data_IF_478443149749
#
_entry.id   IF_478443149749
#
_cell.length_a   1.000
_cell.length_b   1.000
_cell.length_c   1.000
_cell.angle_alpha   90.00
_cell.angle_beta   90.00
_cell.angle_gamma   90.00
#
_symmetry.space_group_name_H-M   'P 1'
#
loop_
_entity.id
_entity.type
_entity.pdbx_description
1 polymer ?
#
# COMPACT_ATOMS: atom_id res chain seq x y z
N UNK A 1 3.67 23.41 12.54
CA UNK A 1 2.53 23.62 11.56
C UNK A 1 2.57 23.05 10.15
N UNK A 2 1.26 22.36 9.96
CA UNK A 2 1.33 22.01 8.66
C UNK A 2 1.49 22.92 7.88
N UNK A 3 1.70 23.00 6.82
CA UNK A 3 2.24 23.67 5.66
C UNK A 3 1.26 23.46 4.52
N UNK A 4 0.04 23.52 4.03
CA UNK A 4 -0.77 24.18 3.13
C UNK A 4 0.16 24.61 1.97
N UNK A 5 0.41 23.62 1.00
CA UNK A 5 1.08 23.25 0.03
C UNK A 5 -0.45 23.58 -0.78
N UNK A 6 0.09 24.92 -1.95
CA UNK A 6 -1.02 25.03 -2.28
C UNK A 6 -0.89 24.16 -3.71
N UNK A 7 -2.00 24.21 -4.77
CA UNK A 7 -1.45 23.37 -6.37
C UNK A 7 -0.56 24.04 -7.08
N UNK A 8 0.86 23.37 -7.40
CA UNK A 8 1.68 24.53 -7.94
C UNK A 8 0.75 24.28 -9.62
N UNK A 9 0.98 25.12 -10.79
CA UNK A 9 0.40 24.92 -11.81
C UNK A 9 0.88 23.90 -12.95
N UNK A 10 1.83 23.10 -12.54
CA UNK A 10 2.14 22.11 -13.08
C UNK A 10 1.19 20.65 -12.44
N UNK A 11 1.03 20.91 -11.21
CA UNK A 11 0.05 20.06 -10.58
C UNK A 11 -1.20 19.83 -11.36
N UNK A 12 -2.00 21.05 -12.06
CA UNK A 12 -3.32 21.24 -12.02
C UNK A 12 -3.06 20.57 -13.71
N UNK A 13 -2.08 21.38 -14.47
CA UNK A 13 -1.86 20.61 -15.85
C UNK A 13 -1.92 19.20 -15.70
N UNK A 14 -1.13 18.63 -14.76
CA UNK A 14 -0.48 17.01 -14.72
C UNK A 14 -2.12 16.37 -14.92
N UNK A 15 -2.39 16.75 -13.39
CA UNK A 15 -3.89 16.25 -13.04
C UNK A 15 -4.92 16.48 -14.25
N UNK A 16 -4.87 17.40 -15.05
CA UNK A 16 -5.96 17.61 -16.55
C UNK A 16 -5.76 16.30 -17.45
N UNK A 17 -4.36 16.19 -17.68
CA UNK A 17 -4.06 16.00 -18.70
C UNK A 17 -4.44 14.61 -18.24
N UNK A 18 -4.14 13.66 -17.40
CA UNK A 18 -4.16 12.39 -16.17
C UNK A 18 -5.68 12.08 -16.19
N UNK A 19 -6.71 12.81 -16.06
CA UNK A 19 -7.79 12.47 -16.07
C UNK A 19 -8.84 12.25 -16.82
N UNK A 20 -8.10 12.15 -18.68
CA UNK A 20 -8.61 12.07 -19.63
C UNK A 20 -8.21 10.27 -19.65
N UNK A 21 -8.78 9.33 -19.60
CA UNK A 21 -8.64 8.20 -19.46
C UNK A 21 -7.80 7.63 -21.13
N UNK A 22 -7.70 8.30 -22.37
CA UNK A 22 -6.88 8.02 -23.27
C UNK A 22 -5.27 8.56 -23.27
N UNK A 23 -5.27 9.02 -22.68
CA UNK A 23 -3.80 10.07 -22.74
C UNK A 23 -3.45 8.98 -21.01
N UNK A 24 -4.13 8.58 -20.26
CA UNK A 24 -3.79 7.67 -18.88
C UNK A 24 -3.64 6.36 -19.55
N UNK A 25 -4.03 6.03 -20.62
CA UNK A 25 -4.17 4.61 -21.34
C UNK A 25 -2.90 4.91 -22.21
N UNK A 26 -2.22 5.73 -22.89
CA UNK A 26 -1.04 6.08 -23.33
C UNK A 26 -0.09 6.02 -22.42
N UNK A 27 -0.14 6.72 -21.46
CA UNK A 27 0.89 6.82 -20.08
C UNK A 27 1.26 5.25 -19.96
N UNK A 28 0.53 4.66 -19.59
CA UNK A 28 0.69 3.32 -19.07
C UNK A 28 1.09 2.66 -20.00
N UNK A 29 0.84 2.39 -21.28
CA UNK A 29 1.22 1.51 -22.51
C UNK A 29 2.56 1.89 -22.37
N UNK A 30 3.05 3.59 -22.95
CA UNK A 30 4.15 3.27 -22.88
C UNK A 30 5.10 3.10 -21.60
N UNK A 31 5.16 3.50 -20.28
CA UNK A 31 5.77 3.47 -19.31
C UNK A 31 5.63 1.89 -18.40
N UNK A 32 4.70 1.36 -18.32
CA UNK A 32 5.40 0.05 -17.60
C UNK A 32 6.23 -0.49 -17.87
N UNK A 33 6.52 -0.81 -17.40
CA UNK A 33 7.22 -2.19 -17.24
C UNK A 33 6.89 -3.55 -18.70
N UNK A 34 7.12 -4.29 -19.27
CA UNK A 34 6.19 -5.09 -20.06
C UNK A 34 5.62 -6.62 -19.32
N UNK A 35 6.74 -7.05 -18.12
CA UNK A 35 6.15 -7.77 -17.15
C UNK A 35 4.65 -7.25 -16.31
N UNK A 36 4.45 -6.19 -16.16
CA UNK A 36 3.66 -5.47 -15.01
C UNK A 36 2.40 -5.00 -16.30
N UNK A 37 2.62 -4.74 -17.62
CA UNK A 37 1.63 -4.36 -18.77
C UNK A 37 1.46 -6.07 -18.76
N UNK A 38 1.83 -6.77 -18.91
CA UNK A 38 1.29 -7.84 -19.26
C UNK A 38 0.08 -8.34 -18.67
N UNK A 39 -0.26 -7.94 -17.07
CA UNK A 39 -1.39 -8.15 -16.03
C UNK A 39 -2.55 -7.18 -15.85
N UNK A 40 -2.32 -6.28 -16.65
CA UNK A 40 -3.38 -5.07 -16.97
C UNK A 40 -4.14 -5.25 -18.27
N UNK A 41 -5.83 -4.97 -17.92
CA UNK A 41 -6.34 -4.95 -19.10
C UNK A 41 -6.80 -3.27 -19.05
N UNK A 42 -5.58 -2.59 -20.38
CA UNK A 42 -6.09 -1.16 -20.35
C UNK A 42 -7.08 -0.82 -20.88
N UNK A 43 -8.33 -1.81 -21.41
CA UNK A 43 -9.16 -1.34 -22.14
C UNK A 43 -10.09 -1.07 -21.16
N UNK A 44 -10.49 -1.64 -19.91
CA UNK A 44 -11.80 -1.13 -18.93
C UNK A 44 -10.79 0.13 -17.47
N UNK A 45 -9.82 0.68 -18.19
CA UNK A 45 -8.93 1.57 -17.42
C UNK A 45 -10.19 2.68 -16.76
N UNK A 46 -10.40 3.01 -14.98
CA UNK A 46 -11.39 3.86 -14.98
C UNK A 46 -10.79 4.72 -13.73
N UNK A 47 -10.92 6.15 -14.32
CA UNK A 47 -10.51 6.84 -12.99
C UNK A 47 -11.40 6.86 -11.30
N UNK A 48 -10.59 6.24 -10.68
CA UNK A 48 -11.07 6.42 -9.31
C UNK A 48 -11.52 7.68 -8.49
N UNK A 49 -12.68 7.67 -7.76
CA UNK A 49 -12.58 9.29 -7.22
C UNK A 49 -11.72 9.32 -5.95
N UNK A 50 -11.16 10.89 -5.82
CA UNK A 50 -10.27 11.18 -4.88
C UNK A 50 -10.97 11.17 -3.21
N UNK A 51 -11.95 10.76 -2.95
CA UNK A 51 -12.26 9.96 -1.74
C UNK A 51 -11.67 8.36 -1.45
N UNK A 52 -11.29 7.88 -2.34
CA UNK A 52 -10.87 6.93 -2.57
C UNK A 52 -9.08 6.54 -1.51
N UNK A 53 -8.39 8.17 -1.81
CA UNK A 53 -7.38 8.32 -1.06
C UNK A 53 -7.35 8.80 0.47
N UNK A 54 -7.30 8.60 1.44
CA UNK A 54 -7.82 9.07 2.79
C UNK A 54 -7.74 10.58 3.44
N UNK A 55 -8.38 11.05 3.83
CA UNK A 55 -8.36 12.28 4.06
C UNK A 55 -7.05 13.05 4.62
N UNK A 56 -6.23 12.18 5.37
CA UNK A 56 -5.28 12.90 6.23
C UNK A 56 -3.67 12.37 4.29
N UNK A 57 -4.12 11.96 3.17
CA UNK A 57 -3.32 12.39 2.27
C UNK A 57 -3.63 13.37 1.59
N UNK A 58 -5.09 13.31 0.82
CA UNK A 58 -5.35 14.59 0.25
C UNK A 58 -4.60 16.00 0.29
N UNK A 59 -3.96 16.31 1.42
CA UNK A 59 -3.32 17.37 1.59
C UNK A 59 -2.41 17.75 0.88
N UNK A 60 -1.62 16.39 0.11
CA UNK A 60 -0.10 16.29 -0.50
C UNK A 60 -0.45 15.75 -1.84
N UNK A 61 -0.38 16.36 -2.72
CA UNK A 61 -0.18 15.90 -3.96
C UNK A 61 -1.18 15.02 -5.03
N UNK A 62 -0.62 14.97 -6.26
CA UNK A 62 -1.63 14.75 -7.44
C UNK A 62 -1.62 13.18 -7.44
N UNK A 63 -2.52 12.38 -6.52
CA UNK A 63 -2.34 11.18 -6.57
C UNK A 63 -3.71 10.98 -7.18
N UNK A 64 -3.29 10.72 -8.86
CA UNK A 64 -4.49 9.83 -9.35
C UNK A 64 -4.61 8.54 -9.28
N UNK A 65 -5.85 8.02 -9.05
CA UNK A 65 -5.77 6.21 -8.94
C UNK A 65 -6.64 6.29 -9.99
N UNK A 66 -6.33 5.00 -11.03
CA UNK A 66 -6.98 4.16 -11.53
C UNK A 66 -7.54 2.92 -11.15
N UNK A 67 -8.31 2.69 -11.33
CA UNK A 67 -8.58 1.10 -11.39
C UNK A 67 -9.00 0.23 -12.42
N UNK A 68 -8.38 -1.05 -12.87
CA UNK A 68 -8.45 -1.92 -13.99
C UNK A 68 -8.36 -2.95 -13.96
N UNK A 69 -9.41 -4.24 -14.27
CA UNK A 69 -9.32 -5.82 -14.23
C UNK A 69 -7.93 -5.91 -14.84
N UNK A 70 -7.26 -7.14 -14.06
CA UNK A 70 -6.54 -8.27 -14.97
C UNK A 70 -6.61 -8.94 -15.91
N UNK A 71 -5.47 -8.83 -16.95
CA UNK A 71 -6.01 -9.81 -17.82
C UNK A 71 -6.29 -11.15 -17.84
N UNK A 72 -6.17 -11.77 -16.65
CA UNK A 72 -6.39 -13.57 -16.39
C UNK A 72 -7.65 -13.30 -15.50
N UNK A 73 -8.64 -11.99 -14.93
CA UNK A 73 -9.91 -12.29 -14.49
C UNK A 73 -10.27 -11.26 -13.81
N UNK A 74 -11.35 -11.65 -12.30
CA UNK A 74 -11.57 -10.77 -11.42
C UNK A 74 -10.54 -9.50 -10.62
N UNK A 75 -9.44 -9.70 -10.62
CA UNK A 75 -8.59 -9.01 -10.25
C UNK A 75 -8.71 -7.86 -10.72
N UNK A 76 -8.23 -6.36 -9.14
CA UNK A 76 -8.22 -5.39 -9.85
C UNK A 76 -6.38 -4.70 -9.69
N UNK A 77 -6.21 -3.76 -10.68
CA UNK A 77 -4.59 -3.38 -10.72
C UNK A 77 -5.07 -1.57 -10.51
N UNK A 78 -4.40 -1.97 -9.28
CA UNK A 78 -4.10 0.10 -9.31
C UNK A 78 -2.94 0.70 -9.39
N UNK A 79 -3.16 1.59 -10.22
CA UNK A 79 -2.17 2.99 -10.61
C UNK A 79 -2.18 3.69 -10.38
N UNK A 80 -1.19 3.97 -9.01
CA UNK A 80 -0.88 5.30 -8.20
C UNK A 80 0.20 6.28 -8.94
N UNK A 81 -0.41 7.25 -9.63
CA UNK A 81 0.82 8.10 -10.05
C UNK A 81 0.99 9.44 -9.46
N UNK A 82 2.11 9.28 -8.72
CA UNK A 82 2.53 10.36 -8.11
C UNK A 82 3.84 11.37 -8.85
N UNK A 83 3.30 13.13 -8.48
CA UNK A 83 3.73 14.11 -9.58
C UNK A 83 5.02 14.68 -8.40
N UNK A 84 5.90 14.82 -8.86
CA UNK A 84 7.16 15.63 -8.38
C UNK A 84 7.82 16.63 -8.93
N UNK A 85 7.74 18.06 -8.65
CA UNK A 85 8.79 18.63 -9.25
C UNK A 85 10.12 19.31 -8.75
N UNK A 86 10.22 18.23 -6.91
CA UNK A 86 11.21 18.49 -6.81
C UNK A 86 11.38 17.17 -5.82
N UNK A 87 12.79 16.80 -5.82
CA UNK A 87 13.19 14.67 -5.64
C UNK A 87 12.96 15.09 -3.64
N UNK A 88 12.46 13.74 -4.08
CA UNK A 88 12.16 13.29 -2.22
C UNK A 88 12.96 12.24 -2.00
N UNK A 89 13.64 11.71 -1.04
CA UNK A 89 14.53 11.21 -0.81
C UNK A 89 13.42 9.78 0.18
N UNK A 90 12.19 9.62 0.32
CA UNK A 90 11.75 9.44 1.27
C UNK A 90 10.43 8.93 0.04
N UNK A 91 10.45 9.16 -1.32
CA UNK A 91 9.22 8.89 -2.10
C UNK A 91 8.24 7.29 -2.16
N UNK A 92 9.50 6.32 -2.13
CA UNK A 92 9.33 5.25 -2.47
C UNK A 92 8.46 4.28 -1.07
N UNK A 93 8.87 4.79 0.42
CA UNK A 93 8.02 4.63 1.02
C UNK A 93 6.68 5.36 1.07
N UNK A 94 6.50 6.53 0.80
CA UNK A 94 5.12 7.14 0.20
C UNK A 94 4.30 6.31 -0.50
N UNK A 95 4.90 6.21 -1.52
CA UNK A 95 4.32 5.12 -2.50
C UNK A 95 3.70 3.88 -2.02
N UNK A 96 4.29 3.30 -1.27
CA UNK A 96 3.67 2.07 -0.47
C UNK A 96 2.82 2.21 0.38
N UNK A 97 2.76 3.90 1.06
CA UNK A 97 1.68 4.18 1.85
C UNK A 97 0.60 3.96 0.81
N UNK A 98 0.87 4.63 0.26
CA UNK A 98 -0.41 4.74 -1.10
C UNK A 98 -0.99 3.60 -1.41
N UNK A 99 -0.39 2.81 -1.61
CA UNK A 99 -0.50 1.53 -1.86
C UNK A 99 -1.15 0.62 -1.17
N UNK A 100 -0.47 0.28 0.27
CA UNK A 100 -1.88 -0.52 1.06
C UNK A 100 -2.67 0.66 1.37
N UNK A 101 -3.07 1.62 1.74
CA UNK A 101 -4.06 2.26 1.86
C UNK A 101 -4.96 2.14 0.63
N UNK A 102 -4.94 2.01 -1.10
CA UNK A 102 -5.58 1.17 -1.87
C UNK A 102 -6.06 -0.15 -1.67
N UNK A 103 -5.24 -0.50 -1.47
CA UNK A 103 -5.56 -2.29 -0.76
C UNK A 103 -6.64 -2.41 0.06
N UNK A 104 -6.35 -1.57 0.96
CA UNK A 104 -7.09 -1.05 2.44
C UNK A 104 -8.62 -1.17 2.04
N UNK A 105 -8.52 -0.08 0.89
CA UNK A 105 -10.26 0.31 0.48
C UNK A 105 -11.15 -0.49 -0.34
N UNK A 106 -9.44 -1.25 -1.05
CA UNK A 106 -10.47 -2.47 -1.67
C UNK A 106 -10.77 -3.54 -0.87
N UNK A 107 -10.66 -3.61 0.12
CA UNK A 107 -11.30 -4.74 1.47
C UNK A 107 -12.59 -4.11 1.94
N UNK A 108 -12.26 -2.97 2.10
CA UNK A 108 -13.54 -2.37 3.02
C UNK A 108 -15.12 -1.68 1.32
N UNK A 109 -14.60 -2.36 0.30
CA UNK A 109 -15.83 -2.46 -0.41
C UNK A 109 -16.32 -3.35 -0.76
N UNK A 110 -15.79 -4.76 0.37
CA UNK A 110 -16.69 -5.99 0.36
C UNK A 110 -15.65 -6.60 -0.65
N UNK A 111 -14.34 -6.95 -0.69
CA UNK A 111 -13.53 -7.88 -1.81
C UNK A 111 -12.71 -8.41 -0.83
N UNK A 112 -12.57 -9.66 -0.69
CA UNK A 112 -12.11 -10.76 -0.18
C UNK A 112 -10.18 -10.91 -0.44
N UNK A 113 -10.37 -10.36 -1.02
CA UNK A 113 -8.28 -10.10 -1.44
C UNK A 113 -7.87 -9.03 -2.11
N UNK A 114 -7.07 -8.73 -1.79
CA UNK A 114 -5.89 -7.70 -2.43
C UNK A 114 -5.69 -7.34 -3.51
N UNK A 115 -5.65 -6.19 -4.37
CA UNK A 115 -5.74 -6.11 -5.71
C UNK A 115 -3.82 -6.01 -5.83
N UNK A 116 -3.43 -6.09 -6.92
CA UNK A 116 -2.01 -5.61 -7.15
C UNK A 116 -2.44 -4.08 -7.33
N UNK A 117 -0.90 -3.58 -6.79
CA UNK A 117 -1.32 -1.99 -6.75
C UNK A 117 0.34 -1.30 -7.28
N UNK A 118 0.20 -0.59 -8.47
CA UNK A 118 1.31 -0.77 -9.50
C UNK A 118 1.78 0.77 -9.04
N UNK A 119 2.58 1.30 -8.24
CA UNK A 119 3.22 3.07 -8.16
C UNK A 119 3.91 3.37 -9.21
N UNK A 120 3.76 4.30 -9.61
CA UNK A 120 4.23 5.14 -10.40
C UNK A 120 4.62 6.72 -9.92
N UNK A 121 6.35 7.05 -9.81
CA UNK A 121 6.48 8.48 -9.70
C UNK A 121 6.80 8.99 -11.07
N UNK A 122 6.16 10.21 -11.40
CA UNK A 122 6.03 10.87 -12.45
C UNK A 122 7.20 11.68 -12.05
N UNK A 123 8.59 12.19 -12.32
CA UNK A 123 9.28 13.20 -12.40
C UNK A 123 9.87 14.39 -13.07
N UNK A 124 9.29 15.50 -12.57
CA UNK A 124 9.96 16.90 -13.87
C UNK A 124 11.09 17.96 -13.35
N UNK A 125 11.57 17.69 -12.12
CA UNK A 125 12.04 18.86 -11.66
C UNK A 125 13.65 18.88 -12.12
N UNK A 126 14.21 19.79 -11.45
CA UNK A 126 15.72 20.44 -12.31
C UNK A 126 16.61 19.48 -11.70
N UNK A 127 16.38 18.44 -10.76
CA UNK A 127 17.53 17.93 -10.19
C UNK A 127 17.87 16.53 -11.37
N UNK A 128 18.43 16.30 -12.02
CA UNK A 128 18.74 15.06 -13.48
C UNK A 128 19.77 14.27 -13.51
N UNK A 129 19.93 13.14 -13.38
CA UNK A 129 18.85 12.36 -13.17
C UNK A 129 18.33 12.26 -11.55
N UNK A 130 16.46 11.64 -11.86
CA UNK A 130 16.36 11.46 -10.10
C UNK A 130 17.47 11.22 -9.38
N UNK A 131 17.45 11.66 -8.10
CA UNK A 131 18.59 11.26 -7.10
C UNK A 131 18.38 10.13 -6.23
N UNK A 132 17.44 10.16 -6.05
CA UNK A 132 16.69 8.96 -5.36
C UNK A 132 16.25 7.65 -5.06
N UNK A 133 16.60 6.81 -4.29
CA UNK A 133 15.44 5.24 -4.87
C UNK A 133 14.16 4.82 -4.86
N UNK A 134 13.86 4.46 -5.93
CA UNK A 134 12.26 4.01 -5.83
C UNK A 134 11.92 2.91 -5.27
N UNK A 135 12.98 2.09 -4.70
CA UNK A 135 12.77 0.80 -3.97
C UNK A 135 12.64 1.31 -2.54
N UNK A 136 11.44 0.59 -2.35
CA UNK A 136 11.05 1.27 -0.75
C UNK A 136 11.75 0.69 0.46
N UNK A 137 12.26 -0.56 0.49
CA UNK A 137 13.47 -1.25 1.38
C UNK A 137 14.49 -0.57 1.52
N UNK A 138 14.86 0.61 0.91
CA UNK A 138 16.28 1.34 0.63
C UNK A 138 15.72 3.07 1.17
N UNK A 139 14.64 2.45 2.02
CA UNK A 139 14.40 4.20 2.92
C UNK A 139 14.98 3.66 4.64
N UNK A 140 15.41 2.38 4.54
CA UNK A 140 15.48 1.37 6.02
C UNK A 140 17.08 1.68 6.07
N UNK A 141 17.76 2.02 7.00
CA UNK A 141 19.37 1.90 7.57
C UNK A 141 19.65 0.78 7.25
N UNK A 142 18.97 -0.32 7.10
CA UNK A 142 19.51 -1.72 6.73
C UNK A 142 18.85 -2.61 6.18
N UNK A 143 18.94 -2.14 4.65
CA UNK A 143 17.70 -2.60 4.17
C UNK A 143 17.92 -4.25 3.13
N UNK A 144 18.77 -4.66 3.93
CA UNK A 144 19.17 -6.38 3.64
C UNK A 144 17.89 -6.96 5.00
N UNK A 145 17.83 -6.68 6.17
CA UNK A 145 17.39 -7.05 7.36
C UNK A 145 16.04 -6.75 7.14
N UNK A 146 15.61 -4.97 5.93
CA UNK A 146 14.20 -4.88 6.02
C UNK A 146 13.94 -6.01 4.84
N UNK A 147 14.60 -6.50 3.92
CA UNK A 147 14.08 -7.59 2.61
C UNK A 147 13.43 -8.49 3.40
N UNK A 148 14.17 -9.09 4.14
CA UNK A 148 14.05 -10.23 5.10
C UNK A 148 12.53 -10.47 6.00
N UNK A 149 12.39 -8.70 6.90
CA UNK A 149 11.05 -9.15 8.02
C UNK A 149 10.52 -8.65 6.64
N UNK A 150 10.16 -7.76 5.79
CA UNK A 150 9.04 -7.41 4.53
C UNK A 150 8.50 -8.28 3.54
N UNK A 151 9.62 -9.21 2.66
CA UNK A 151 9.58 -9.91 2.18
C UNK A 151 9.09 -11.75 2.42
N UNK A 152 9.44 -11.95 3.88
CA UNK A 152 9.11 -12.95 4.30
C UNK A 152 7.76 -13.45 5.03
N UNK A 153 7.89 -14.39 6.03
CA UNK A 153 6.29 -14.61 6.34
C UNK A 153 7.01 -14.03 8.00
N UNK A 154 5.15 -13.10 8.04
CA UNK A 154 5.40 -12.79 9.83
C UNK A 154 5.84 -13.50 10.76
N UNK A 155 6.84 -13.53 11.96
CA UNK A 155 7.12 -14.21 13.28
C UNK A 155 5.50 -14.72 14.02
N UNK A 156 4.86 -15.69 14.08
CA UNK A 156 3.40 -16.00 14.64
C UNK A 156 4.29 -16.79 16.02
N UNK A 157 3.43 -16.70 16.83
CA UNK A 157 3.59 -16.70 18.18
C UNK A 157 2.02 -17.79 18.69
N UNK A 158 2.20 -18.62 18.06
CA UNK A 158 0.96 -19.50 19.08
C UNK A 158 0.35 -20.09 19.79
N UNK A 159 0.02 -19.46 20.73
CA UNK A 159 -0.35 -20.02 22.34
C UNK A 159 -1.13 -21.07 22.42
N UNK A 160 -1.67 -21.53 21.55
CA UNK A 160 -2.63 -22.63 21.60
C UNK A 160 -1.96 -23.92 21.52
N UNK A 161 -1.13 -23.79 20.84
CA UNK A 161 0.13 -25.00 20.44
C UNK A 161 1.05 -25.46 21.30
N UNK A 162 1.71 -24.31 22.06
CA UNK A 162 2.55 -24.60 22.84
C UNK A 162 2.43 -25.08 24.29
N UNK A 163 3.19 -26.79 24.70
CA UNK A 163 2.73 -26.71 25.46
C UNK A 163 2.94 -26.00 27.18
N UNK A 164 2.31 -26.15 28.17
CA UNK A 164 2.19 -25.56 29.78
C UNK A 164 3.83 -25.53 30.31
N UNK A 165 3.90 -26.48 30.18
CA UNK A 165 5.67 -26.98 30.22
C UNK A 165 7.11 -26.03 29.33
N UNK A 166 6.35 -26.17 28.35
CA UNK A 166 7.48 -24.93 27.83
C UNK A 166 7.27 -23.79 28.15
N UNK A 167 5.91 -23.33 28.30
CA UNK A 167 5.46 -21.46 28.58
C UNK A 167 6.23 -21.40 30.30
N UNK A 168 6.46 -22.44 31.04
CA UNK A 168 6.75 -21.96 31.60
C UNK A 168 8.67 -21.56 32.21
N UNK A 169 9.00 -21.81 31.04
CA UNK A 169 10.23 -21.71 30.63
C UNK A 169 10.33 -19.90 30.47
N UNK A 170 9.17 -19.72 29.63
CA UNK A 170 9.44 -18.07 29.20
C UNK A 170 9.85 -16.84 30.00
N UNK A 171 10.13 -17.41 30.91
CA UNK A 171 10.42 -16.34 32.12
C UNK A 171 9.21 -15.24 32.08
N UNK A 172 9.35 -13.86 32.57
CA UNK A 172 8.20 -13.22 32.85
C UNK A 172 7.27 -12.96 31.12
N UNK A 173 7.04 -13.88 30.45
CA UNK A 173 5.67 -13.83 29.57
C UNK A 173 5.10 -14.62 29.72
N UNK A 174 5.56 -16.03 30.24
CA UNK A 174 5.18 -17.31 30.63
C UNK A 174 3.08 -16.72 31.46
N UNK A 175 2.95 -16.31 32.48
CA UNK A 175 1.87 -15.64 32.74
C UNK A 175 1.35 -15.22 32.00
N UNK A 176 1.24 -14.34 31.02
CA UNK A 176 0.65 -13.68 29.88
C UNK A 176 -0.16 -15.48 29.17
N UNK A 177 0.91 -16.13 28.75
CA UNK A 177 0.82 -17.18 27.84
C UNK A 177 -0.11 -18.35 28.45
N UNK A 178 0.39 -18.29 29.46
CA UNK A 178 -0.65 -19.09 30.05
C UNK A 178 -2.13 -18.60 30.78
N UNK A 179 -2.18 -17.35 30.80
CA UNK A 179 -3.57 -16.77 31.16
C UNK A 179 -4.48 -17.15 29.94
N UNK A 180 -3.56 -16.53 29.20
CA UNK A 180 -4.71 -16.51 27.37
C UNK A 180 -4.85 -18.05 27.09
N UNK A 181 -3.85 -19.01 27.60
CA UNK A 181 -4.41 -20.45 27.24
C UNK A 181 -5.65 -20.90 27.73
N UNK A 182 -5.43 -20.62 29.41
CA UNK A 182 -6.47 -21.29 30.28
C UNK A 182 -8.15 -20.40 29.72
N UNK A 183 -8.06 -19.16 29.23
CA UNK A 183 -9.25 -18.43 29.08
C UNK A 183 -9.49 -18.80 27.92
N UNK A 184 -8.87 -19.57 27.03
CA UNK A 184 -9.27 -20.23 25.43
C UNK A 184 -9.78 -21.35 26.09
N UNK A 185 -9.33 -22.28 26.53
CA UNK A 185 -9.30 -23.33 26.94
C UNK A 185 -10.95 -23.75 27.91
N UNK A 186 -11.11 -22.41 28.79
CA UNK A 186 -12.72 -22.45 29.04
C UNK A 186 -13.82 -21.54 28.24
N UNK A 187 -13.80 -21.45 26.85
CA UNK A 187 -14.48 -21.13 26.13
C UNK A 187 -15.04 -19.70 26.83
N UNK A 188 -14.27 -18.73 27.73
CA UNK A 188 -14.54 -17.74 28.01
C UNK A 188 -14.05 -16.25 27.24
N UNK A 189 -13.51 -16.39 26.06
CA UNK A 189 -13.05 -15.81 25.34
C UNK A 189 -14.19 -15.77 23.94
N UNK A 190 -15.18 -15.43 24.26
CA UNK A 190 -15.95 -14.72 22.98
C UNK A 190 -16.29 -13.10 23.13
N UNK A 191 -14.50 -12.78 23.21
CA UNK A 191 -14.94 -11.24 23.15
C UNK A 191 -13.96 -10.68 22.52
N UNK A 192 -14.16 -10.04 21.35
CA UNK A 192 -13.78 -8.91 20.60
C UNK A 192 -12.54 -8.93 19.80
N UNK A 193 -12.90 -9.54 18.77
CA UNK A 193 -12.67 -9.31 17.31
C UNK A 193 -13.86 -9.09 16.20
N UNK A 194 -14.47 -7.96 16.15
CA UNK A 194 -15.21 -7.42 15.65
C UNK A 194 -14.65 -6.15 15.07
N UNK A 195 -14.15 -5.89 13.93
CA UNK A 195 -13.60 -4.57 13.18
C UNK A 195 -11.76 -4.41 13.39
N UNK A 196 -11.46 -5.30 12.63
CA UNK A 196 -10.16 -4.73 11.53
C UNK A 196 -10.74 -4.41 9.30
N UNK A 197 -11.59 -5.13 9.27
CA UNK A 197 -12.27 -4.17 8.35
C UNK A 197 -13.96 -3.87 8.65
N UNK A 198 -14.13 -2.74 8.27
CA UNK A 198 -15.96 -2.49 8.32
C UNK A 198 -16.25 -3.25 6.58
N UNK A 199 -17.47 -3.48 6.90
CA UNK A 199 -18.51 -3.69 5.87
C UNK A 199 -18.44 -2.86 4.95
#
# INVERSE_FOLDING_TARGET
MKKKNTPTPHDAVFKQFLSHIDTARDFLEIHLPATLRAVCDLDTLRLESGSFIEDNLRAHYSDILYSLKTAQGDGYVYCVIEHQSSPDKMIAFRLMRYSISAMQRHLEQGHKKLPLVIPVLFYHGKIQPYPWSTHWLDCFDAPALAKEIYSGAFPLVDVTVIPDDKILTHKRVALLEMVVQHLLRRGVVAVGCKNWLPC
#
